data_IF_045395517331
#
_entry.id   IF_045395517331
#
_cell.length_a   1.000
_cell.length_b   1.000
_cell.length_c   1.000
_cell.angle_alpha   90.00
_cell.angle_beta   90.00
_cell.angle_gamma   90.00
#
_symmetry.space_group_name_H-M   'P 1'
#
loop_
_entity.id
_entity.type
_entity.pdbx_description
1 polymer ?
#
# COMPACT_ATOMS: atom_id res chain seq x y z
N UNK A 1 7.97 -10.67 0.22
CA UNK A 1 6.93 -10.87 0.05
C UNK A 1 6.23 -10.17 -1.45
N UNK A 2 5.58 -11.27 -1.89
CA UNK A 2 4.67 -11.11 -3.07
C UNK A 2 4.40 -9.51 -3.04
N UNK A 3 4.05 -9.01 -3.94
CA UNK A 3 2.98 -7.84 -3.51
C UNK A 3 1.29 -8.64 -4.45
N UNK A 4 0.89 -7.91 -3.89
CA UNK A 4 -0.78 -8.68 -4.36
C UNK A 4 -1.09 -7.83 -5.69
N UNK A 5 -1.61 -8.49 -6.68
CA UNK A 5 -2.36 -7.86 -7.43
C UNK A 5 -4.20 -7.09 -7.31
N UNK A 6 -4.34 -6.40 -7.85
CA UNK A 6 -5.73 -5.41 -7.76
C UNK A 6 -6.60 -6.76 -7.53
N UNK A 7 -6.84 -7.61 -7.71
CA UNK A 7 -7.84 -8.81 -7.67
C UNK A 7 -7.61 -9.24 -6.37
N UNK A 8 -6.32 -9.67 -6.24
CA UNK A 8 -6.01 -10.40 -4.85
C UNK A 8 -6.32 -9.29 -3.46
N UNK A 9 -6.04 -8.38 -3.90
CA UNK A 9 -6.54 -6.76 -3.02
C UNK A 9 -8.16 -6.67 -2.82
N UNK A 10 -8.72 -6.35 -4.08
CA UNK A 10 -10.37 -6.70 -3.37
C UNK A 10 -10.68 -7.83 -3.10
N UNK A 11 -9.90 -9.08 -3.32
CA UNK A 11 -10.45 -10.46 -2.29
C UNK A 11 -10.03 -10.64 -0.80
N UNK A 12 -9.16 -9.44 -1.00
CA UNK A 12 -8.78 -9.14 0.67
C UNK A 12 -10.15 -8.39 1.22
N UNK A 13 -10.51 -7.30 0.81
CA UNK A 13 -10.91 -5.83 1.16
C UNK A 13 -12.69 -6.42 1.40
N UNK A 14 -12.76 -7.38 0.74
CA UNK A 14 -14.32 -8.20 0.66
C UNK A 14 -14.70 -8.82 1.99
N UNK A 15 -13.45 -8.68 3.05
CA UNK A 15 -13.58 -9.35 4.57
C UNK A 15 -13.78 -7.97 5.55
N UNK A 16 -13.55 -6.44 4.77
CA UNK A 16 -12.68 -5.50 5.38
C UNK A 16 -13.81 -4.49 5.05
N UNK A 17 -15.32 -4.53 4.59
CA UNK A 17 -16.73 -3.78 4.54
C UNK A 17 -16.17 -2.24 5.11
N UNK A 18 -15.67 -1.92 6.18
CA UNK A 18 -15.04 -1.34 6.84
C UNK A 18 -13.97 0.02 6.35
N UNK A 19 -13.33 -0.97 5.03
CA UNK A 19 -11.93 -0.06 4.71
C UNK A 19 -12.54 1.57 3.95
N UNK A 20 -11.38 1.87 3.96
CA UNK A 20 -11.60 3.43 3.18
C UNK A 20 -11.48 3.41 2.07
N UNK A 21 -11.95 4.16 1.31
CA UNK A 21 -12.13 4.10 -0.16
C UNK A 21 -10.83 4.40 -0.75
N UNK A 22 -10.09 5.56 -0.17
CA UNK A 22 -8.28 5.56 -0.34
C UNK A 22 -7.94 4.29 -0.20
N UNK A 23 -8.06 3.10 0.09
CA UNK A 23 -7.47 1.67 0.27
C UNK A 23 -7.95 0.76 -0.95
N UNK A 24 -9.08 1.20 -1.71
CA UNK A 24 -9.66 -0.01 -2.63
C UNK A 24 -8.88 -0.34 -3.62
N UNK A 25 -8.70 -0.76 -4.74
CA UNK A 25 -7.99 -1.11 -5.45
C UNK A 25 -8.06 0.01 -6.64
N UNK A 26 -9.41 0.36 -6.81
CA UNK A 26 -9.78 1.20 -8.07
C UNK A 26 -9.41 2.29 -7.62
N UNK A 27 -9.20 3.31 -6.28
CA UNK A 27 -8.75 4.09 -5.98
C UNK A 27 -6.98 3.77 -6.44
N UNK A 28 -6.78 2.95 -6.25
CA UNK A 28 -4.57 2.80 -6.54
C UNK A 28 -4.88 2.95 -8.29
N UNK A 29 -6.03 1.93 -8.83
CA UNK A 29 -5.49 2.43 -10.89
C UNK A 29 -5.76 3.81 -11.05
N UNK A 30 -6.93 4.17 -10.52
CA UNK A 30 -6.69 6.17 -10.70
C UNK A 30 -5.26 6.75 -10.25
N UNK A 31 -5.29 6.60 -9.04
CA UNK A 31 -3.84 7.02 -8.62
C UNK A 31 -2.53 6.81 -9.93
N UNK A 32 -2.30 5.35 -10.09
CA UNK A 32 -1.78 4.79 -11.46
C UNK A 32 -1.44 6.40 -12.52
N UNK A 33 -2.61 6.22 -12.81
CA UNK A 33 -2.79 6.80 -13.95
C UNK A 33 -2.36 7.91 -14.11
N UNK A 34 -2.46 9.05 -12.89
CA UNK A 34 -1.46 10.15 -12.14
C UNK A 34 -0.20 9.96 -12.30
N UNK A 35 0.57 9.13 -12.80
CA UNK A 35 2.00 8.74 -12.27
C UNK A 35 2.50 8.13 -10.87
N UNK A 36 1.56 7.61 -9.96
CA UNK A 36 1.95 6.91 -8.66
C UNK A 36 2.56 5.25 -9.55
N UNK A 37 3.55 5.16 -8.49
CA UNK A 37 3.52 3.89 -8.22
C UNK A 37 2.36 2.88 -7.23
N UNK A 38 1.60 1.49 -7.35
CA UNK A 38 0.74 1.45 -6.06
C UNK A 38 1.18 -0.16 -6.17
N UNK A 39 1.80 0.03 -4.79
CA UNK A 39 1.65 -1.93 -4.28
C UNK A 39 0.93 -2.02 -2.87
N UNK A 40 0.62 -3.59 -2.85
CA UNK A 40 -0.24 -4.07 -2.13
C UNK A 40 0.39 -5.23 -1.49
N UNK A 41 0.43 -5.18 -0.10
CA UNK A 41 0.88 -6.33 0.61
C UNK A 41 -0.44 -6.42 2.06
N UNK A 42 -0.13 -8.04 2.26
CA UNK A 42 -1.01 -8.53 3.11
C UNK A 42 -0.46 -9.05 4.33
N UNK A 43 -0.70 -8.98 5.62
CA UNK A 43 -0.16 -9.92 6.76
C UNK A 43 -1.22 -10.34 7.65
N UNK A 44 -1.66 -11.27 7.50
CA UNK A 44 -2.68 -11.92 8.48
C UNK A 44 -3.90 -11.12 7.59
N UNK A 45 -4.46 -10.60 8.78
CA UNK A 45 -5.88 -9.81 8.72
C UNK A 45 -5.79 -8.31 8.71
N UNK A 46 -4.02 -7.85 8.12
CA UNK A 46 -3.62 -6.57 7.83
C UNK A 46 -3.11 -6.72 6.78
N UNK A 47 -3.67 -5.59 6.40
CA UNK A 47 -3.39 -4.84 4.83
C UNK A 47 -2.94 -4.01 4.54
N UNK A 48 -2.49 -2.86 3.35
CA UNK A 48 -2.10 -1.94 3.38
C UNK A 48 -2.19 -1.73 1.21
N UNK A 49 -2.76 -0.83 0.98
CA UNK A 49 -2.38 -0.51 -0.17
C UNK A 49 -1.27 0.89 -0.03
N UNK A 50 -0.29 0.67 -0.63
CA UNK A 50 0.44 2.44 -0.18
C UNK A 50 1.27 2.99 -1.62
N UNK A 51 0.86 3.93 -1.81
CA UNK A 51 1.54 4.89 -3.24
C UNK A 51 2.57 5.62 -3.26
N UNK A 52 3.21 5.28 -4.37
CA UNK A 52 4.55 5.56 -4.48
C UNK A 52 4.62 6.70 -5.48
N UNK A 53 5.53 7.79 -5.24
CA UNK A 53 5.83 9.14 -6.27
C UNK A 53 7.58 9.32 -6.05
N UNK A 54 7.59 9.55 -7.62
CA UNK A 54 9.13 9.80 -7.25
C UNK A 54 9.52 11.14 -6.74
N UNK A 55 10.62 11.11 -6.85
CA UNK A 55 11.68 12.82 -5.95
C UNK A 55 12.65 12.60 -7.02
N UNK A 56 13.13 13.65 -6.42
CA UNK A 56 14.25 13.78 -7.16
C UNK A 56 15.53 12.59 -6.81
N UNK A 57 16.64 12.78 -7.36
CA UNK A 57 18.16 11.85 -6.78
C UNK A 57 17.63 9.84 -6.80
N UNK A 58 16.33 9.61 -7.26
CA UNK A 58 15.71 8.02 -7.72
C UNK A 58 15.33 8.14 -6.27
N UNK A 59 14.89 8.88 -5.10
CA UNK A 59 14.10 8.73 -4.35
C UNK A 59 12.65 8.36 -4.62
N UNK A 60 11.78 8.06 -3.58
CA UNK A 60 10.35 8.23 -3.74
C UNK A 60 9.83 8.67 -2.70
N UNK A 61 8.65 8.99 -2.34
CA UNK A 61 7.69 9.17 -1.28
C UNK A 61 6.98 7.99 -1.45
N UNK A 62 6.53 7.25 -0.11
CA UNK A 62 5.41 6.31 0.25
C UNK A 62 4.39 7.06 1.13
N UNK A 63 3.31 6.92 0.52
CA UNK A 63 1.93 7.42 0.74
C UNK A 63 0.93 6.22 1.32
N UNK A 64 0.82 6.41 2.63
CA UNK A 64 -0.50 5.09 3.11
C UNK A 64 -1.80 6.19 3.46
N UNK A 65 -2.64 6.55 2.43
CA UNK A 65 -3.93 7.08 2.56
C UNK A 65 -5.34 6.01 3.45
N UNK A 66 -5.17 6.93 4.73
CA UNK A 66 -6.08 6.22 6.02
C UNK A 66 -6.10 4.97 5.68
N UNK A 67 -5.50 4.66 5.84
CA UNK A 67 -4.36 2.61 5.87
C UNK A 67 -3.84 2.81 7.41
N UNK A 68 -3.07 1.47 7.72
CA UNK A 68 -3.76 0.38 7.32
C UNK A 68 -5.18 -0.27 6.96
N UNK A 69 -5.40 -1.31 6.31
CA UNK A 69 -6.58 -2.10 6.50
C UNK A 69 -6.81 -3.13 7.59
N UNK A 70 -7.29 -3.30 8.47
CA UNK A 70 -7.50 -4.20 9.99
C UNK A 70 -6.42 -3.40 11.17
N UNK A 71 -5.74 -4.50 11.77
CA UNK A 71 -5.39 -4.30 12.93
C UNK A 71 -3.59 -4.76 12.88
N UNK A 72 -3.11 -3.52 12.39
CA UNK A 72 -1.15 -3.64 12.21
C UNK A 72 -0.81 -4.17 13.37
N UNK A 73 0.21 -5.44 13.24
CA UNK A 73 1.17 -6.21 13.88
C UNK A 73 2.54 -5.29 14.12
N UNK A 74 3.27 -5.92 15.14
CA UNK A 74 4.99 -5.03 14.77
C UNK A 74 5.54 -5.77 13.30
N UNK A 75 5.05 -6.90 13.15
CA UNK A 75 5.86 -7.64 11.96
C UNK A 75 5.05 -7.07 10.55
N UNK A 76 4.00 -6.67 10.74
CA UNK A 76 3.57 -5.76 9.77
C UNK A 76 4.06 -4.61 9.05
N UNK A 77 4.25 -3.73 10.73
CA UNK A 77 4.93 -2.88 9.99
C UNK A 77 6.86 -2.93 9.64
N UNK A 78 7.06 -4.11 10.16
CA UNK A 78 8.59 -4.03 9.87
C UNK A 78 8.37 -5.02 8.43
N UNK A 79 7.46 -5.54 7.55
CA UNK A 79 6.94 -6.07 6.69
C UNK A 79 6.91 -4.59 5.44
N UNK A 80 6.31 -3.77 5.98
CA UNK A 80 5.38 -2.26 5.47
C UNK A 80 7.11 -1.19 5.39
N UNK A 81 7.69 -1.41 6.21
CA UNK A 81 9.13 -0.62 6.20
C UNK A 81 10.33 -1.80 4.97
N UNK A 82 10.20 -2.59 4.84
CA UNK A 82 11.03 -3.25 3.95
C UNK A 82 10.36 -2.99 2.31
N UNK A 83 8.81 -2.92 2.68
CA UNK A 83 8.59 -2.75 0.99
C UNK A 83 8.67 -1.32 0.93
N UNK A 84 8.88 -0.25 1.52
CA UNK A 84 9.29 1.18 1.45
C UNK A 84 10.67 1.32 0.96
N UNK A 85 11.65 0.53 1.51
CA UNK A 85 12.58 0.41 1.79
C UNK A 85 13.20 -0.01 -0.05
N UNK A 86 12.70 -1.01 -0.51
CA UNK A 86 12.94 -1.56 -1.57
C UNK A 86 12.29 -0.58 -2.50
N UNK A 87 11.34 0.30 -2.60
CA UNK A 87 11.04 1.18 -3.42
C UNK A 87 11.67 2.65 -3.45
N UNK A 88 13.12 2.52 -2.74
CA UNK A 88 14.03 3.50 -1.96
C UNK A 88 13.05 4.82 -1.64
N UNK A 89 12.05 4.75 -0.96
CA UNK A 89 11.03 5.70 0.07
C UNK A 89 12.41 6.81 0.83
N UNK A 90 11.96 7.41 1.11
CA UNK A 90 12.30 8.65 1.52
C UNK A 90 11.95 8.38 3.10
N UNK A 91 10.81 8.79 2.57
CA UNK A 91 9.62 8.74 4.02
C UNK A 91 8.29 7.85 3.92
N UNK A 92 7.53 7.38 4.96
CA UNK A 92 6.16 7.40 4.56
C UNK A 92 5.17 8.26 5.40
N UNK A 93 4.65 8.63 4.82
CA UNK A 93 3.27 10.10 5.05
C UNK A 93 1.96 8.70 5.33
#
# INVERSE_FOLDING_TARGET
MPELTAEAWDDFLSRHPEAHLLQTAGWGELKAAFGWDVARLTLGDCGAQVLFRRLPLGLTMAYLPKGPVGDPTPEFWDALDRLCRTRRAAFLK
#
